data_IF_813347538025
#
_entry.id   IF_813347538025
#
_cell.length_a   1.000
_cell.length_b   1.000
_cell.length_c   1.000
_cell.angle_alpha   90.00
_cell.angle_beta   90.00
_cell.angle_gamma   90.00
#
_symmetry.space_group_name_H-M   'P 1'
#
loop_
_entity.id
_entity.type
_entity.pdbx_description
1 polymer ?
#
# COMPACT_ATOMS: atom_id res chain seq x y z
N UNK A 1 -6.51 19.22 -1.51
CA UNK A 1 -5.74 18.44 -1.97
C UNK A 1 -6.17 17.27 -2.48
N UNK A 2 -5.80 16.90 -3.93
CA UNK A 2 -6.29 16.25 -4.91
C UNK A 2 -6.16 14.65 -4.26
N UNK A 3 -6.98 13.86 -4.20
CA UNK A 3 -6.86 12.21 -3.62
C UNK A 3 -6.09 11.21 -4.50
N UNK A 4 -5.03 11.22 -4.14
CA UNK A 4 -4.17 9.91 -5.56
C UNK A 4 -5.13 8.75 -4.96
N UNK A 5 -5.51 8.56 -6.73
CA UNK A 5 -6.25 7.28 -6.04
C UNK A 5 -5.56 5.92 -6.70
N UNK A 6 -4.34 6.41 -7.90
CA UNK A 6 -3.45 5.21 -8.54
C UNK A 6 -1.96 5.91 -8.38
N UNK A 7 -1.08 4.85 -7.88
CA UNK A 7 0.67 5.27 -8.16
C UNK A 7 1.05 3.94 -8.79
N UNK A 8 2.20 4.43 -9.32
CA UNK A 8 2.97 3.03 -9.87
C UNK A 8 4.37 3.66 -9.64
N UNK A 9 4.48 2.33 -9.08
CA UNK A 9 5.96 2.15 -8.43
C UNK A 9 6.89 1.03 -9.03
N UNK A 10 8.43 1.51 -9.68
CA UNK A 10 9.35 1.05 -9.79
C UNK A 10 10.10 0.26 -9.24
N UNK A 11 10.57 -0.85 -9.21
CA UNK A 11 11.79 -1.67 -8.27
C UNK A 11 12.20 -2.41 -8.90
N UNK A 12 13.91 -1.79 -8.38
CA UNK A 12 14.80 -2.74 -9.05
C UNK A 12 15.11 -3.36 -8.04
N UNK A 13 16.28 -3.98 -7.98
CA UNK A 13 16.99 -5.41 -7.17
C UNK A 13 16.14 -6.27 -6.36
N UNK A 14 15.26 -6.61 -6.41
CA UNK A 14 13.98 -7.58 -5.75
C UNK A 14 13.83 -8.36 -7.23
N UNK A 15 14.06 -9.89 -6.62
CA UNK A 15 12.97 -11.04 -7.39
C UNK A 15 11.46 -10.64 -7.65
N UNK A 16 10.86 -11.37 -8.03
CA UNK A 16 9.42 -11.48 -8.14
C UNK A 16 9.11 -12.29 -6.72
N UNK A 17 10.06 -13.38 -6.31
CA UNK A 17 9.56 -14.13 -4.83
C UNK A 17 9.61 -13.35 -3.60
N UNK A 18 10.78 -11.86 -3.79
CA UNK A 18 10.92 -11.07 -2.78
C UNK A 18 9.68 -10.38 -2.66
N UNK A 19 9.33 -9.81 -3.88
CA UNK A 19 7.76 -9.11 -3.64
C UNK A 19 6.64 -9.76 -3.70
N UNK A 20 6.35 -11.02 -4.11
CA UNK A 20 5.59 -11.61 -3.40
C UNK A 20 5.16 -12.10 -2.71
N UNK A 21 6.54 -12.75 -1.67
CA UNK A 21 6.65 -12.87 -0.42
C UNK A 21 6.33 -11.40 0.43
N UNK A 22 7.14 -10.08 -0.07
CA UNK A 22 6.31 -8.78 1.01
C UNK A 22 4.78 -8.75 0.88
N UNK A 23 4.28 -8.93 -0.19
CA UNK A 23 3.15 -8.60 -0.83
C UNK A 23 1.50 -9.25 0.25
N UNK A 24 2.19 -10.90 0.42
CA UNK A 24 2.02 -12.07 0.84
C UNK A 24 1.71 -11.69 2.59
N UNK A 25 2.81 -10.97 2.92
CA UNK A 25 2.92 -10.42 4.21
C UNK A 25 1.74 -9.02 4.90
N UNK A 26 1.97 -8.61 3.82
CA UNK A 26 0.59 -7.80 3.89
C UNK A 26 -0.56 -7.84 5.21
N UNK A 27 -1.01 -9.06 5.17
CA UNK A 27 -1.72 -9.99 5.87
C UNK A 27 -1.73 -9.31 7.60
N UNK A 28 -0.62 -9.21 7.78
CA UNK A 28 0.14 -8.73 9.13
C UNK A 28 0.32 -7.47 9.27
N UNK A 29 0.29 -6.64 8.49
CA UNK A 29 0.52 -5.19 8.41
C UNK A 29 -0.19 -4.36 9.30
N UNK A 30 0.75 -3.43 10.07
CA UNK A 30 -0.25 -2.50 10.94
C UNK A 30 0.99 -1.67 10.96
N UNK A 31 0.32 -0.02 10.77
CA UNK A 31 0.84 1.43 10.93
C UNK A 31 0.35 2.43 11.63
N UNK A 32 1.08 2.84 12.30
CA UNK A 32 0.40 4.41 13.17
C UNK A 32 0.41 5.31 12.35
N UNK A 33 -0.87 5.66 11.79
CA UNK A 33 -0.21 7.61 11.32
C UNK A 33 -1.70 8.67 12.08
N UNK A 34 -1.67 9.46 11.86
CA UNK A 34 -2.32 10.99 12.02
C UNK A 34 -3.23 11.00 11.12
N UNK A 35 -4.10 11.36 11.22
CA UNK A 35 -5.31 11.78 9.98
C UNK A 35 -5.83 12.94 10.72
N UNK A 36 -6.49 13.69 10.05
CA UNK A 36 -6.87 14.80 10.10
C UNK A 36 -8.85 14.69 10.25
N UNK A 37 -9.65 15.38 11.30
CA UNK A 37 -10.74 14.98 12.07
C UNK A 37 -11.58 15.81 11.68
N UNK A 38 -12.97 16.46 12.10
CA UNK A 38 -13.57 17.56 12.44
C UNK A 38 -12.67 18.18 13.63
N UNK A 39 -12.69 17.72 14.37
CA UNK A 39 -12.21 17.65 16.36
C UNK A 39 -10.46 17.98 15.94
N UNK A 40 -9.86 18.23 14.58
CA UNK A 40 -8.13 18.03 14.69
C UNK A 40 -7.72 16.98 14.10
N UNK A 41 -6.28 17.01 14.42
CA UNK A 41 -5.68 15.85 14.43
C UNK A 41 -6.13 14.83 15.37
N UNK A 42 -6.20 13.10 15.11
CA UNK A 42 -6.04 12.22 15.44
C UNK A 42 -5.35 10.76 14.87
N UNK A 43 -4.12 10.35 16.21
CA UNK A 43 -3.84 9.23 15.93
C UNK A 43 -4.41 7.64 15.28
N UNK A 44 -4.42 7.01 14.68
CA UNK A 44 -5.22 5.79 14.29
C UNK A 44 -4.29 4.84 13.98
N UNK A 45 -4.69 4.00 14.09
CA UNK A 45 -3.59 2.43 13.56
C UNK A 45 -4.73 1.78 11.95
N UNK A 46 -3.47 1.68 11.42
CA UNK A 46 -4.30 0.98 9.90
C UNK A 46 -3.64 -0.35 9.72
N UNK A 47 -4.19 -1.27 9.63
CA UNK A 47 -4.59 -2.58 9.99
C UNK A 47 -5.23 -3.35 8.43
N UNK A 48 -4.16 -4.34 7.98
CA UNK A 48 -5.21 -5.19 6.79
C UNK A 48 -6.10 -6.22 7.72
N UNK A 49 -7.17 -6.04 7.01
CA UNK A 49 -8.66 -6.67 7.35
C UNK A 49 -8.37 -7.82 6.55
N UNK A 50 -8.03 -7.54 5.16
CA UNK A 50 -8.43 -8.93 4.27
C UNK A 50 -7.49 -8.69 2.92
N UNK A 51 -6.69 -9.63 2.68
CA UNK A 51 -6.08 -9.98 0.97
C UNK A 51 -6.21 -11.09 0.51
N UNK A 52 -6.40 -10.74 -0.93
CA UNK A 52 -6.75 -11.82 -1.77
C UNK A 52 -5.90 -12.06 -3.03
N UNK A 53 -5.40 -12.99 -3.19
CA UNK A 53 -4.36 -12.69 -4.29
C UNK A 53 -5.66 -13.44 -5.36
N UNK A 54 -5.44 -13.18 -7.12
CA UNK A 54 -5.69 -13.61 -7.95
C UNK A 54 -5.32 -12.97 -9.12
N UNK A 55 -4.26 -14.09 -9.70
CA UNK A 55 -3.24 -13.85 -10.52
C UNK A 55 -1.93 -13.00 -9.65
N UNK A 56 -1.03 -11.95 -10.52
CA UNK A 56 -0.43 -11.18 -10.08
C UNK A 56 -1.16 -10.01 -9.50
N UNK A 57 -2.54 -9.61 -8.77
CA UNK A 57 -3.10 -8.87 -8.52
C UNK A 57 -3.33 -9.68 -6.98
N UNK A 58 -3.11 -8.36 -5.85
CA UNK A 58 -3.47 -8.52 -4.51
C UNK A 58 -4.89 -7.23 -4.14
N UNK A 59 -5.85 -7.61 -3.83
CA UNK A 59 -7.29 -7.28 -3.47
C UNK A 59 -6.64 -7.04 -2.06
N UNK A 60 -6.68 -5.90 -1.22
CA UNK A 60 -6.85 -5.73 0.06
C UNK A 60 -8.03 -4.83 0.56
N UNK A 61 -8.22 -4.72 2.02
CA UNK A 61 -9.00 -3.75 3.09
C UNK A 61 -7.48 -4.01 3.95
N UNK A 62 -7.97 -2.49 3.82
CA UNK A 62 -7.43 -1.74 5.16
C UNK A 62 -8.75 -1.17 5.80
N UNK A 63 -8.65 -0.93 7.62
CA UNK A 63 -9.36 -0.81 8.63
C UNK A 63 -8.37 0.55 9.04
N UNK A 64 -9.25 1.86 9.34
CA UNK A 64 -8.47 2.41 10.83
C UNK A 64 -8.84 2.29 11.65
N UNK A 65 -7.83 1.93 13.20
CA UNK A 65 -8.72 2.23 14.18
C UNK A 65 -8.26 3.42 15.20
N UNK A 66 -8.91 3.70 15.58
CA UNK A 66 -8.81 4.50 17.28
C UNK A 66 -8.79 3.77 18.50
N UNK A 67 -8.68 4.79 19.69
CA UNK A 67 -8.87 3.74 21.14
C UNK A 67 -10.28 3.19 21.05
N UNK A 68 -11.07 3.96 20.45
CA UNK A 68 -12.32 3.84 20.83
C UNK A 68 -13.60 3.05 19.80
N UNK A 69 -13.12 2.41 18.85
CA UNK A 69 -14.02 1.46 17.54
C UNK A 69 -12.79 1.80 16.13
N UNK A 70 -13.44 1.27 15.34
CA UNK A 70 -13.44 1.04 14.16
C UNK A 70 -13.95 2.39 13.05
N UNK A 71 -13.37 2.71 12.35
CA UNK A 71 -13.57 3.85 11.37
C UNK A 71 -13.07 3.04 10.00
N UNK A 72 -13.94 3.38 8.93
CA UNK A 72 -14.03 3.05 7.49
C UNK A 72 -12.42 3.36 7.22
N UNK A 73 -12.31 1.83 6.28
CA UNK A 73 -10.71 2.44 5.48
C UNK A 73 -10.98 2.43 3.95
N UNK A 74 -9.75 1.94 3.62
CA UNK A 74 -9.73 2.08 1.94
C UNK A 74 -9.23 0.44 1.63
N UNK A 75 -10.42 0.17 0.13
CA UNK A 75 -9.92 -1.16 -0.37
C UNK A 75 -8.83 -0.64 -1.47
N UNK A 76 -8.08 -1.45 -1.99
CA UNK A 76 -6.60 -1.49 -2.79
C UNK A 76 -6.57 -2.80 -3.79
N UNK A 77 -5.91 -2.38 -4.82
CA UNK A 77 -5.64 -3.21 -5.94
C UNK A 77 -4.02 -2.94 -6.43
N UNK A 78 -3.69 -4.03 -6.31
CA UNK A 78 -1.89 -4.04 -6.14
C UNK A 78 -1.28 -4.67 -7.20
N UNK A 79 -1.23 -4.76 -8.50
CA UNK A 79 -0.66 -5.56 -9.70
C UNK A 79 0.47 -5.42 -9.97
N UNK A 80 1.27 -6.35 -10.02
CA UNK A 80 2.55 -6.66 -10.26
C UNK A 80 2.74 -7.46 -11.89
N UNK A 81 3.94 -6.21 -12.25
CA UNK A 81 4.58 -6.69 -13.48
C UNK A 81 5.52 -6.56 -14.28
N UNK A 82 6.89 -7.85 -14.32
CA UNK A 82 7.99 -7.56 -14.93
C UNK A 82 7.77 -6.93 -16.31
N UNK A 83 8.91 -5.99 -15.81
CA UNK A 83 9.51 -4.74 -17.14
C UNK A 83 10.85 -5.41 -17.14
N UNK A 84 11.23 -6.39 -18.02
CA UNK A 84 12.54 -6.29 -18.09
C UNK A 84 13.64 -6.68 -16.37
N UNK A 85 14.01 -5.63 -16.36
CA UNK A 85 14.87 -6.38 -15.45
C UNK A 85 14.26 -5.55 -13.86
N UNK A 86 13.29 -4.86 -14.18
CA UNK A 86 12.31 -4.08 -13.06
C UNK A 86 11.35 -5.00 -12.90
N UNK A 87 10.60 -4.23 -11.72
CA UNK A 87 9.56 -4.83 -11.55
C UNK A 87 8.45 -3.62 -11.15
N UNK A 88 7.40 -3.82 -11.93
CA UNK A 88 6.02 -2.46 -11.48
C UNK A 88 5.19 -2.95 -10.89
N UNK A 89 5.03 -2.21 -9.64
CA UNK A 89 3.69 -2.35 -8.63
C UNK A 89 2.97 -1.14 -9.06
N UNK A 90 1.67 -1.94 -9.89
CA UNK A 90 0.86 -0.60 -9.88
C UNK A 90 -0.27 -0.79 -8.53
N UNK A 91 -0.92 0.04 -8.04
CA UNK A 91 -1.07 0.37 -6.70
C UNK A 91 -2.56 1.16 -7.11
N UNK A 92 -3.82 0.75 -6.75
CA UNK A 92 -4.95 1.89 -7.43
C UNK A 92 -5.87 1.31 -5.93
N UNK A 93 -6.29 2.49 -5.47
CA UNK A 93 -7.19 2.25 -4.62
C UNK A 93 -9.09 2.22 -5.11
N UNK A 94 -9.71 1.33 -5.09
CA UNK A 94 -10.84 1.04 -5.70
C UNK A 94 -11.75 1.45 -4.89
N UNK A 95 -11.86 2.04 -3.37
CA UNK A 95 -12.84 2.30 -2.36
C UNK A 95 -12.37 2.78 -1.08
N UNK A 96 -13.69 4.18 -1.10
CA UNK A 96 -12.97 4.17 0.68
C UNK A 96 -13.21 5.44 1.16
N UNK A 97 -12.63 5.81 2.28
CA UNK A 97 -12.90 7.51 2.82
C UNK A 97 -12.52 8.36 2.57
N UNK A 98 -10.84 8.03 2.05
CA UNK A 98 -10.12 9.21 1.44
C UNK A 98 -8.76 9.40 2.43
N UNK A 99 -8.46 8.50 3.08
CA UNK A 99 -7.85 9.11 4.25
C UNK A 99 -6.43 8.28 4.18
N UNK A 100 -6.44 7.46 3.23
CA UNK A 100 -5.11 6.78 2.76
C UNK A 100 -5.04 6.82 1.10
N UNK A 101 -3.54 7.54 0.89
CA UNK A 101 -3.88 8.00 -0.75
C UNK A 101 -3.10 6.43 -1.24
N UNK A 102 -2.86 6.00 -2.48
CA UNK A 102 -2.20 5.33 -3.35
C UNK A 102 -1.27 5.55 -3.06
N UNK A 103 -0.63 6.58 -3.00
CA UNK A 103 1.31 6.70 -3.13
C UNK A 103 1.51 6.56 -1.56
N UNK A 104 0.74 6.93 -0.74
CA UNK A 104 1.67 6.79 0.59
C UNK A 104 1.60 4.81 0.89
N UNK A 105 0.24 4.36 0.53
CA UNK A 105 0.59 3.28 0.77
C UNK A 105 1.40 2.34 0.12
N UNK A 106 1.47 2.82 -1.06
CA UNK A 106 2.88 1.91 -1.99
C UNK A 106 4.15 2.53 -1.17
N UNK A 107 4.32 4.04 -0.77
CA UNK A 107 5.63 4.14 -0.14
C UNK A 107 5.81 2.79 1.27
N UNK A 108 4.71 2.71 2.04
CA UNK A 108 4.30 1.55 3.20
C UNK A 108 5.84 0.24 2.51
N UNK A 109 4.91 -0.33 1.06
CA UNK A 109 5.03 -1.62 0.27
C UNK A 109 6.43 -1.38 0.23
N UNK A 110 7.09 -0.16 -0.43
CA UNK A 110 8.60 0.25 -0.45
C UNK A 110 9.55 -0.01 0.84
N UNK A 111 9.12 0.42 1.58
CA UNK A 111 9.77 0.51 2.88
C UNK A 111 9.94 -1.04 3.47
N UNK A 112 8.77 -1.90 3.15
CA UNK A 112 8.87 -3.32 3.37
C UNK A 112 9.84 -3.93 2.39
N UNK A 113 10.00 -3.35 1.12
CA UNK A 113 10.79 -3.94 0.04
C UNK A 113 12.30 -3.83 0.43
N UNK A 114 12.55 -2.75 1.03
CA UNK A 114 13.55 -2.12 1.17
C UNK A 114 14.32 -3.23 2.99
N UNK A 115 13.53 -3.64 2.86
CA UNK A 115 13.73 -4.56 4.46
C UNK A 115 14.28 -6.05 3.74
N UNK A 116 14.01 -6.12 3.08
CA UNK A 116 14.21 -7.71 1.98
C UNK A 116 15.50 -7.85 0.92
N UNK A 117 15.51 -6.99 0.26
CA UNK A 117 16.07 -6.30 -0.92
C UNK A 117 16.91 -5.21 -0.82
N UNK A 118 18.76 -5.58 -1.23
CA UNK A 118 19.59 -4.91 -0.71
C UNK A 118 19.92 -3.65 -1.67
N UNK A 119 19.12 -3.35 -2.36
CA UNK A 119 19.04 -2.20 -3.60
C UNK A 119 17.66 -1.70 -4.34
N UNK A 120 16.45 -1.52 -3.09
CA UNK A 120 15.16 -0.95 -3.99
C UNK A 120 15.52 0.67 -3.91
N UNK A 121 15.23 0.88 -5.42
CA UNK A 121 15.31 2.37 -6.26
C UNK A 121 13.88 2.65 -6.51
N UNK A 122 13.15 2.66 -5.90
CA UNK A 122 11.81 3.01 -5.91
C UNK A 122 11.63 4.64 -6.96
N UNK A 123 11.01 4.39 -8.02
CA UNK A 123 10.85 5.42 -9.10
C UNK A 123 8.99 5.55 -8.94
N UNK A 124 8.52 6.63 -8.52
CA UNK A 124 7.17 6.95 -8.46
C UNK A 124 6.40 7.63 -9.68
N UNK A 125 6.60 6.58 -10.70
CA UNK A 125 5.67 7.03 -12.17
C UNK A 125 5.02 7.54 -12.80
N UNK A 126 4.17 7.74 -11.79
CA UNK A 126 3.05 8.43 -11.65
C UNK A 126 2.06 8.71 -10.65
N UNK A 127 0.67 9.80 -10.75
CA UNK A 127 -0.07 10.32 -9.83
C UNK A 127 -1.47 10.28 -10.37
N UNK A 128 -2.19 9.67 -10.19
CA UNK A 128 -3.26 10.23 -10.88
C UNK A 128 -4.71 9.66 -9.80
#
# INVERSE_FOLDING_TARGET
MLLVKKTVIEVDGCSGVDITETLSSLKDFTQSIQIETPQGLSRVEVRVKRIERSGECWYLRIGLRKREGWLWGEDFSICVEEAGPLFRINIERIKGVGRVHADVFGLWIVELLKKKCAAVSPVIVSRL
#
